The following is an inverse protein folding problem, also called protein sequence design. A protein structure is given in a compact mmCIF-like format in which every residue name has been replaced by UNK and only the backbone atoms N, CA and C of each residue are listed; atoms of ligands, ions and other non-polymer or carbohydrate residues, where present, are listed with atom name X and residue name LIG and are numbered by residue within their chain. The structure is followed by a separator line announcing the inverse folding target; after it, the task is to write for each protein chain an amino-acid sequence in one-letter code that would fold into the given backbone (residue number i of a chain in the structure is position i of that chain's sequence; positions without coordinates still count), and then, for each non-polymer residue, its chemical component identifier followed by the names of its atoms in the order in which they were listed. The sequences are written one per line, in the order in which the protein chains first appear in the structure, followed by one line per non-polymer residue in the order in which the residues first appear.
data_IF_715150723533
#
_entry.id   IF_715150723533
#
_cell.length_a   1.000
_cell.length_b   1.000
_cell.length_c   1.000
_cell.angle_alpha   90.00
_cell.angle_beta   90.00
_cell.angle_gamma   90.00
#
_symmetry.space_group_name_H-M   'P 1'
#
loop_
_entity.id
_entity.type
_entity.pdbx_description
1 polymer ?
#
# COMPACT_ATOMS: atom_id res chain seq x y z
N UNK A 1 -23.43 12.23 -1.88
CA UNK A 1 -22.90 13.18 -2.81
C UNK A 1 -23.83 14.48 -3.24
N UNK A 2 -25.06 14.51 -2.71
CA UNK A 2 -25.98 15.92 -2.43
C UNK A 2 -25.85 16.55 -1.11
N UNK A 3 -25.38 15.86 -0.88
CA UNK A 3 -24.64 16.84 0.92
C UNK A 3 -23.55 17.73 0.68
N UNK A 4 -23.30 18.41 1.44
CA UNK A 4 -22.76 19.60 1.47
C UNK A 4 -21.29 18.87 2.05
N UNK A 5 -20.32 18.83 1.13
CA UNK A 5 -18.89 18.39 1.45
C UNK A 5 -18.63 18.44 2.82
N UNK A 6 -17.84 17.73 4.07
CA UNK A 6 -17.37 18.17 4.79
C UNK A 6 -16.14 18.99 4.94
N UNK A 7 -16.06 20.04 6.13
CA UNK A 7 -14.60 20.40 5.88
C UNK A 7 -12.79 19.21 5.95
N UNK A 8 -13.63 18.24 6.48
CA UNK A 8 -12.69 17.44 6.82
C UNK A 8 -12.45 16.63 4.90
N UNK A 9 -13.48 16.56 4.50
CA UNK A 9 -13.37 16.22 2.93
C UNK A 9 -12.64 16.94 2.22
N UNK A 10 -13.22 18.09 2.01
CA UNK A 10 -12.68 19.37 1.60
C UNK A 10 -10.79 19.67 1.58
N UNK A 11 -10.64 19.44 3.14
CA UNK A 11 -9.52 19.38 3.48
C UNK A 11 -8.34 18.10 2.95
N UNK A 12 -9.04 17.03 2.93
CA UNK A 12 -8.34 16.08 2.46
C UNK A 12 -8.04 16.12 0.52
N UNK A 13 -8.84 16.80 -0.18
CA UNK A 13 -9.09 17.09 -1.34
C UNK A 13 -8.30 18.79 -1.84
N UNK A 14 -7.63 19.33 -1.18
CA UNK A 14 -7.04 20.71 -1.26
C UNK A 14 -7.73 21.68 -2.09
N UNK A 15 -8.82 21.70 -1.54
CA UNK A 15 -9.78 22.71 -1.43
C UNK A 15 -11.25 22.92 -2.53
N UNK A 16 -10.74 21.26 -3.72
CA UNK A 16 -11.71 21.56 -4.74
C UNK A 16 -12.92 21.86 -3.89
N UNK A 17 -13.78 22.58 -4.20
CA UNK A 17 -15.65 22.98 -4.32
C UNK A 17 -16.14 21.46 -4.86
N UNK A 18 -16.47 20.33 -3.97
CA UNK A 18 -16.48 18.73 -4.14
C UNK A 18 -18.14 18.72 -4.30
N UNK A 19 -19.09 19.91 -5.25
CA UNK A 19 -20.35 19.84 -5.15
C UNK A 19 -21.29 19.20 -6.08
N UNK A 20 -22.41 18.16 -5.80
CA UNK A 20 -22.52 17.38 -6.47
C UNK A 20 -23.38 18.18 -7.80
N UNK A 21 -23.00 16.94 -8.93
CA UNK A 21 -22.65 18.05 -10.35
C UNK A 21 -22.79 16.39 -11.75
N UNK A 22 -22.33 16.41 -12.84
CA UNK A 22 -21.48 15.66 -13.75
C UNK A 22 -20.54 15.23 -13.32
N UNK A 23 -19.50 16.07 -12.64
CA UNK A 23 -18.44 15.61 -12.39
C UNK A 23 -18.14 15.32 -11.32
N UNK A 24 -19.33 15.54 -9.90
CA UNK A 24 -19.23 14.67 -8.62
C UNK A 24 -20.74 13.95 -8.35
N UNK A 25 -20.54 12.98 -9.09
CA UNK A 25 -22.20 12.04 -8.55
C UNK A 25 -21.57 10.93 -7.80
N UNK A 26 -20.55 10.74 -6.85
CA UNK A 26 -20.09 9.55 -6.23
C UNK A 26 -18.94 10.49 -5.36
N UNK A 27 -19.21 10.42 -3.98
CA UNK A 27 -18.79 10.73 -3.24
C UNK A 27 -16.75 10.21 -3.20
N UNK A 28 -16.28 11.15 -2.38
CA UNK A 28 -14.94 10.85 -2.95
C UNK A 28 -14.85 9.19 -1.70
N UNK A 29 -14.42 8.60 -1.69
CA UNK A 29 -13.29 7.39 -0.62
C UNK A 29 -13.39 7.84 0.86
N UNK A 30 -12.67 9.21 1.02
CA UNK A 30 -12.01 9.23 1.91
C UNK A 30 -13.45 10.45 2.96
N UNK A 31 -14.32 10.62 2.34
CA UNK A 31 -15.31 11.68 3.26
C UNK A 31 -15.87 10.56 4.67
N UNK A 32 -15.38 10.77 5.89
CA UNK A 32 -15.01 10.00 6.86
C UNK A 32 -17.01 9.53 7.00
N UNK A 33 -18.00 10.26 6.38
CA UNK A 33 -19.50 9.90 6.87
C UNK A 33 -19.42 8.89 5.76
N UNK A 34 -18.98 8.71 5.17
CA UNK A 34 -19.34 7.39 3.70
C UNK A 34 -20.05 6.09 4.60
N UNK A 35 -19.17 5.76 5.69
CA UNK A 35 -19.00 4.22 6.24
C UNK A 35 -20.31 4.68 6.91
N UNK A 36 -20.70 5.09 7.79
CA UNK A 36 -22.14 5.33 8.56
C UNK A 36 -23.18 5.38 7.99
N UNK A 37 -23.06 6.39 7.28
CA UNK A 37 -23.96 6.64 5.81
C UNK A 37 -24.60 5.69 4.89
N UNK A 38 -23.39 5.08 4.28
CA UNK A 38 -23.72 3.92 3.45
C UNK A 38 -23.76 2.40 3.80
N UNK A 39 -23.29 2.13 5.07
CA UNK A 39 -23.37 0.72 5.52
C UNK A 39 -24.52 0.61 6.44
N UNK A 40 -25.34 1.98 7.02
CA UNK A 40 -26.46 1.41 7.52
C UNK A 40 -27.93 1.66 6.64
N UNK A 41 -27.77 2.38 5.75
CA UNK A 41 -28.82 2.15 4.70
C UNK A 41 -28.60 0.87 3.83
N UNK A 42 -27.38 0.11 3.71
CA UNK A 42 -27.35 -1.39 2.98
C UNK A 42 -27.91 -2.10 4.47
N UNK A 43 -27.41 -1.85 5.34
CA UNK A 43 -27.90 -2.70 6.45
C UNK A 43 -29.27 -2.90 6.71
N UNK A 44 -29.66 -1.46 6.87
CA UNK A 44 -31.78 -1.37 6.41
C UNK A 44 -31.93 -2.18 5.29
N UNK A 45 -31.28 -1.80 4.09
CA UNK A 45 -32.40 -2.59 3.18
C UNK A 45 -32.09 -3.73 2.87
N UNK A 46 -30.93 -4.78 3.72
CA UNK A 46 -30.99 -6.08 3.65
C UNK A 46 -31.69 -6.64 4.59
N UNK A 47 -32.33 -5.99 6.11
CA UNK A 47 -32.75 -6.18 6.92
C UNK A 47 -34.69 -6.53 5.95
N UNK A 48 -35.16 -5.22 5.76
CA UNK A 48 -36.54 -4.78 4.55
C UNK A 48 -36.38 -6.21 3.85
N UNK A 49 -35.47 -6.38 2.95
CA UNK A 49 -35.79 -7.20 2.05
C UNK A 49 -35.52 -9.05 2.56
N UNK A 50 -35.50 -8.97 3.46
CA UNK A 50 -35.37 -10.18 4.09
C UNK A 50 -33.69 -11.37 3.85
N UNK A 51 -33.11 -10.18 3.12
CA UNK A 51 -31.17 -10.94 2.63
C UNK A 51 -30.49 -11.16 4.23
N UNK A 52 -30.70 -10.03 5.30
CA UNK A 52 -29.89 -10.19 6.46
C UNK A 52 -30.04 -11.64 7.37
N UNK A 53 -28.52 -12.16 6.83
CA UNK A 53 -28.68 -13.07 8.06
C UNK A 53 -28.27 -12.59 9.69
N UNK A 54 -28.17 -11.53 10.07
CA UNK A 54 -27.82 -10.91 11.05
C UNK A 54 -28.40 -9.73 11.15
N UNK A 55 -29.72 -10.12 11.91
CA UNK A 55 -30.83 -8.40 12.33
C UNK A 55 -29.84 -7.52 13.54
N UNK A 56 -29.92 -6.45 13.03
CA UNK A 56 -29.37 -5.44 14.12
C UNK A 56 -30.74 -5.17 14.62
N UNK A 57 -30.31 -4.99 16.08
CA UNK A 57 -31.98 -4.05 16.89
C UNK A 57 -31.81 -2.63 16.54
N UNK A 58 -30.60 -2.10 16.80
CA UNK A 58 -30.74 -0.42 16.29
C UNK A 58 -29.52 -0.30 15.57
N UNK A 59 -30.14 0.57 14.35
CA UNK A 59 -29.46 0.96 13.43
C UNK A 59 -28.47 2.10 13.42
N UNK A 60 -29.32 2.96 14.88
CA UNK A 60 -28.22 4.40 14.55
C UNK A 60 -27.19 4.14 15.87
N UNK A 61 -27.40 3.23 16.57
CA UNK A 61 -26.24 2.43 17.22
C UNK A 61 -24.95 2.11 16.43
N UNK A 62 -25.38 1.73 15.79
CA UNK A 62 -24.75 0.60 14.44
C UNK A 62 -24.00 1.99 13.71
N UNK A 63 -24.56 2.67 13.57
CA UNK A 63 -23.98 4.04 12.55
C UNK A 63 -23.10 4.66 13.43
N UNK A 64 -23.53 5.13 14.58
CA UNK A 64 -22.38 5.66 15.73
C UNK A 64 -21.62 4.89 16.08
N UNK A 65 -21.37 3.43 16.01
CA UNK A 65 -20.26 2.81 16.54
C UNK A 65 -19.56 2.87 14.52
N UNK A 66 -19.74 2.71 13.58
CA UNK A 66 -19.27 3.18 12.75
C UNK A 66 -18.26 4.66 12.07
N UNK A 67 -19.24 5.36 12.52
CA UNK A 67 -18.90 7.06 12.59
C UNK A 67 -17.64 7.25 13.63
N UNK A 68 -17.78 6.39 14.76
CA UNK A 68 -16.58 6.73 15.67
C UNK A 68 -15.59 6.09 15.61
N UNK A 69 -15.72 4.73 14.78
CA UNK A 69 -14.40 3.88 14.23
C UNK A 69 -13.60 4.55 13.74
N UNK A 70 -14.28 5.30 11.88
CA UNK A 70 -13.70 5.79 10.99
C UNK A 70 -12.98 7.40 11.73
N UNK A 71 -13.40 7.86 12.75
CA UNK A 71 -13.13 9.44 13.16
C UNK A 71 -11.72 8.67 13.50
N UNK A 72 -11.30 7.80 14.56
CA UNK A 72 -10.21 7.06 15.53
C UNK A 72 -9.09 6.71 14.03
N UNK A 73 -9.79 6.25 13.17
CA UNK A 73 -8.75 5.88 12.34
C UNK A 73 -8.13 6.71 11.24
N UNK A 74 -8.76 7.85 11.10
CA UNK A 74 -8.14 8.87 10.19
C UNK A 74 -7.36 9.75 11.42
N UNK A 75 -7.59 9.95 11.91
CA UNK A 75 -6.64 10.76 13.33
C UNK A 75 -5.65 10.23 13.55
N UNK A 76 -5.40 9.04 13.43
CA UNK A 76 -4.03 8.21 13.95
C UNK A 76 -3.01 7.91 12.23
N UNK A 77 -3.89 8.17 11.47
CA UNK A 77 -3.30 8.05 10.15
C UNK A 77 -3.52 9.68 9.38
N UNK A 78 -3.61 10.75 9.87
CA UNK A 78 -3.15 12.32 9.80
C UNK A 78 -2.04 12.45 9.43
N UNK A 79 -1.40 12.10 10.73
CA UNK A 79 0.31 12.43 10.97
C UNK A 79 0.90 11.61 9.88
N UNK A 80 0.38 10.70 9.52
CA UNK A 80 1.63 9.74 8.45
C UNK A 80 1.34 10.23 7.06
N UNK A 81 -0.13 10.63 6.55
CA UNK A 81 -0.35 10.92 5.43
C UNK A 81 0.39 12.91 5.68
N UNK A 82 0.39 13.52 6.30
CA UNK A 82 1.15 14.86 6.36
C UNK A 82 3.08 14.41 6.16
N UNK A 83 3.11 13.79 6.93
CA UNK A 83 4.57 12.78 6.98
C UNK A 83 5.23 12.72 5.44
N UNK A 84 4.04 12.21 4.96
CA UNK A 84 4.33 11.12 3.28
C UNK A 84 4.02 12.42 2.32
N UNK A 85 3.41 13.64 2.61
CA UNK A 85 3.41 14.85 1.96
C UNK A 85 4.49 15.46 2.31
N UNK A 86 5.13 15.82 2.84
CA UNK A 86 6.92 16.55 3.47
C UNK A 86 7.67 15.78 2.96
N UNK A 87 7.63 14.30 2.80
CA UNK A 87 8.81 13.79 2.47
C UNK A 87 8.52 12.64 1.73
N UNK A 88 8.17 13.07 0.20
CA UNK A 88 7.57 12.48 -1.00
C UNK A 88 8.57 10.87 -1.24
N UNK A 89 8.22 9.80 -0.99
CA UNK A 89 9.29 8.29 -1.38
C UNK A 89 8.80 7.60 -3.04
N UNK A 90 9.71 7.42 -3.55
CA UNK A 90 9.25 6.83 -4.47
C UNK A 90 9.01 5.30 -4.31
N UNK A 91 7.75 4.67 -4.62
CA UNK A 91 7.58 4.15 -4.64
C UNK A 91 7.08 2.78 -5.61
N UNK A 92 7.74 1.51 -5.56
CA UNK A 92 7.44 0.80 -6.57
C UNK A 92 6.88 -0.67 -6.24
N UNK A 93 5.64 -0.93 -6.85
CA UNK A 93 4.51 -1.81 -6.96
C UNK A 93 5.22 -3.01 -7.73
N UNK A 94 5.62 -3.87 -7.20
CA UNK A 94 5.62 -5.20 -7.90
C UNK A 94 4.78 -6.06 -9.32
N UNK A 95 3.16 -5.89 -8.15
CA UNK A 95 1.97 -6.42 -8.85
C UNK A 95 1.22 -5.24 -10.56
N UNK A 96 1.87 -4.41 -10.51
CA UNK A 96 1.32 -3.27 -11.41
C UNK A 96 0.49 -3.59 -12.47
N UNK A 97 0.01 -4.56 -12.69
CA UNK A 97 -1.00 -5.05 -13.49
C UNK A 97 -2.38 -5.27 -12.62
N UNK A 98 -2.20 -5.43 -11.27
CA UNK A 98 -3.32 -5.40 -10.40
C UNK A 98 -4.29 -4.72 -10.12
N UNK A 99 -5.42 -4.88 -10.58
CA UNK A 99 -6.68 -3.61 -10.42
C UNK A 99 -6.86 -2.53 -8.94
N UNK A 100 -6.22 -3.67 -7.99
CA UNK A 100 -5.69 -2.78 -6.16
C UNK A 100 -4.84 -2.33 -6.39
N UNK A 101 -3.59 -2.51 -7.17
CA UNK A 101 -2.60 -1.73 -7.21
C UNK A 101 -3.17 -0.40 -8.19
N UNK A 102 -3.33 -1.07 -9.12
CA UNK A 102 -3.99 0.98 -9.81
C UNK A 102 -4.68 1.40 -9.19
N UNK A 103 -5.78 1.29 -8.40
CA UNK A 103 -6.27 1.77 -7.45
C UNK A 103 -5.47 2.66 -6.24
N UNK A 104 -4.54 1.80 -6.01
CA UNK A 104 -3.67 2.34 -5.24
C UNK A 104 -2.45 3.60 -5.79
N UNK A 105 -2.28 3.48 -6.76
CA UNK A 105 -0.90 4.33 -7.64
C UNK A 105 -1.62 5.43 -7.84
N UNK A 106 -3.46 5.49 -8.08
CA UNK A 106 -4.30 6.59 -8.49
C UNK A 106 -4.17 7.50 -6.98
N UNK A 107 -4.50 6.47 -5.88
CA UNK A 107 -4.40 7.08 -4.43
C UNK A 107 -3.26 7.97 -4.01
N UNK A 108 -2.01 7.44 -4.63
CA UNK A 108 -1.15 7.63 -4.01
C UNK A 108 -0.56 9.30 -4.67
N UNK A 109 -1.27 8.98 -6.35
CA UNK A 109 -0.99 10.32 -6.65
C UNK A 109 -1.81 11.56 -6.59
N UNK A 110 -3.17 10.81 -5.89
CA UNK A 110 -3.69 12.46 -5.40
C UNK A 110 -3.17 12.47 -3.74
N UNK A 111 -2.32 11.74 -3.31
CA UNK A 111 -1.92 12.05 -2.04
C UNK A 111 -0.78 12.89 -1.66
N UNK A 112 0.04 12.66 -3.12
CA UNK A 112 1.39 12.84 -2.98
C UNK A 112 2.12 13.26 -4.49
N UNK A 113 2.89 14.04 -4.55
CA UNK A 113 3.63 14.57 -5.59
C UNK A 113 4.33 13.70 -6.28
N UNK A 114 4.61 12.51 -5.89
CA UNK A 114 5.72 11.66 -6.46
C UNK A 114 4.55 10.38 -7.52
N UNK A 115 5.31 10.34 -8.65
CA UNK A 115 5.10 9.01 -9.44
C UNK A 115 5.11 7.60 -9.08
N UNK A 116 4.64 6.60 -8.92
CA UNK A 116 4.72 5.51 -8.49
C UNK A 116 5.52 4.70 -10.06
N UNK A 117 6.26 3.62 -9.43
CA UNK A 117 6.82 2.86 -10.28
C UNK A 117 5.96 1.87 -10.89
N UNK A 118 5.67 1.11 -11.60
CA UNK A 118 4.60 -0.29 -11.83
C UNK A 118 5.27 -1.24 -12.54
N UNK A 119 5.78 -2.40 -12.00
CA UNK A 119 6.31 -3.05 -12.78
C UNK A 119 5.09 -4.00 -12.99
N UNK A 120 5.40 -4.50 -14.68
CA UNK A 120 4.25 -5.01 -15.45
C UNK A 120 4.29 -4.59 -17.17
N UNK A 121 2.98 -5.00 -17.97
CA UNK A 121 3.24 -5.71 -19.27
C UNK A 121 2.78 -3.74 -19.61
N UNK A 122 3.19 -2.76 -20.05
CA UNK A 122 2.00 -1.70 -20.65
C UNK A 122 0.76 -1.87 -21.32
N UNK A 123 0.59 -2.63 -21.97
CA UNK A 123 -0.79 -2.79 -22.62
C UNK A 123 -1.93 -3.73 -21.88
N UNK A 124 -1.31 -4.39 -20.60
CA UNK A 124 -2.24 -4.83 -19.78
C UNK A 124 -2.75 -4.03 -18.88
N UNK A 125 -1.43 -3.00 -18.61
CA UNK A 125 -2.11 -2.11 -17.24
C UNK A 125 -2.93 -0.96 -18.26
N UNK A 126 -2.71 -0.57 -19.09
CA UNK A 126 -3.65 0.65 -19.79
C UNK A 126 -4.62 0.01 -19.99
N UNK A 127 -5.20 -1.24 -20.54
CA UNK A 127 -6.56 -1.84 -20.79
C UNK A 127 -7.02 -2.12 -19.49
N UNK A 128 -6.59 -2.24 -18.31
CA UNK A 128 -6.88 -2.13 -17.12
C UNK A 128 -7.42 -1.09 -16.49
N UNK A 129 -6.77 -0.11 -16.48
CA UNK A 129 -6.81 1.48 -16.38
C UNK A 129 -8.10 1.66 -16.95
N UNK A 130 -8.71 1.70 -18.26
CA UNK A 130 -9.45 1.39 -19.30
C UNK A 130 -10.74 1.35 -18.28
N UNK A 131 -10.88 -0.21 -18.13
CA UNK A 131 -11.40 -1.17 -17.93
C UNK A 131 -12.38 -0.40 -16.80
N UNK A 132 -11.34 -0.14 -15.45
CA UNK A 132 -12.19 -0.08 -14.25
C UNK A 132 -12.43 2.09 -14.19
N UNK A 133 -11.93 2.24 -15.22
CA UNK A 133 -11.95 3.87 -15.57
C UNK A 133 -11.36 4.79 -14.21
N UNK A 134 -9.91 4.57 -14.40
CA UNK A 134 -8.73 5.02 -14.04
C UNK A 134 -8.07 6.41 -15.70
N UNK A 135 -8.44 7.53 -14.89
CA UNK A 135 -7.63 8.61 -15.46
C UNK A 135 -6.16 8.66 -15.66
N UNK A 136 -5.23 8.01 -15.39
CA UNK A 136 -4.30 7.51 -15.09
C UNK A 136 -3.17 7.06 -16.15
N UNK A 137 -2.14 7.82 -16.65
CA UNK A 137 -1.44 7.55 -17.64
C UNK A 137 -0.04 7.49 -17.71
N UNK A 138 0.52 6.37 -18.21
CA UNK A 138 2.28 6.08 -18.47
C UNK A 138 3.08 7.48 -18.53
N UNK A 139 4.24 7.66 -17.95
CA UNK A 139 4.61 8.96 -18.61
C UNK A 139 4.58 10.19 -17.88
N UNK A 140 3.21 10.11 -17.43
CA UNK A 140 2.60 11.77 -16.83
C UNK A 140 2.45 11.31 -15.51
N UNK A 141 1.91 10.06 -14.79
CA UNK A 141 1.28 9.94 -13.44
C UNK A 141 2.28 9.20 -13.14
N UNK A 142 2.45 7.86 -14.07
CA UNK A 142 3.09 6.78 -13.12
C UNK A 142 4.54 5.94 -14.17
N UNK A 143 5.85 5.67 -13.75
CA UNK A 143 6.34 5.12 -14.68
C UNK A 143 6.60 3.50 -14.76
N UNK A 144 6.38 2.40 -16.02
CA UNK A 144 6.45 1.19 -16.79
C UNK A 144 7.84 0.53 -16.50
N UNK A 145 7.73 -0.31 -15.53
CA UNK A 145 8.94 -1.41 -15.57
C UNK A 145 8.53 -2.45 -16.13
N UNK A 146 8.94 -2.77 -17.82
CA UNK A 146 8.21 -3.96 -18.24
C UNK A 146 9.00 -5.20 -18.11
N UNK A 147 8.89 -6.03 -17.36
CA UNK A 147 10.28 -7.25 -17.26
C UNK A 147 10.59 -8.11 -18.63
N UNK A 148 9.83 -7.71 -19.79
CA UNK A 148 9.98 -8.69 -21.11
C UNK A 148 11.12 -7.50 -21.47
N UNK A 149 11.09 -6.46 -21.74
CA UNK A 149 11.76 -5.50 -22.36
C UNK A 149 12.52 -3.98 -21.98
N UNK A 150 12.24 -3.96 -20.97
CA UNK A 150 12.94 -3.10 -19.90
C UNK A 150 14.54 -2.89 -20.53
N UNK A 151 14.81 -1.57 -21.15
CA UNK A 151 16.12 -0.96 -21.31
C UNK A 151 17.14 -1.54 -19.83
N UNK A 152 16.99 -1.54 -19.15
CA UNK A 152 17.62 -1.33 -17.49
C UNK A 152 17.98 -3.49 -17.21
N UNK A 153 17.17 -4.10 -17.92
CA UNK A 153 16.73 -5.13 -17.67
C UNK A 153 18.36 -6.19 -17.40
N UNK A 154 18.92 -5.69 -18.58
CA UNK A 154 20.87 -6.04 -18.08
C UNK A 154 21.60 -5.71 -16.78
N UNK A 155 20.94 -4.96 -16.66
CA UNK A 155 21.43 -4.24 -14.90
C UNK A 155 21.03 -5.28 -14.23
N UNK A 156 19.68 -5.50 -14.08
CA UNK A 156 18.76 -5.78 -12.73
C UNK A 156 19.83 -7.54 -12.73
N UNK A 157 19.30 -7.77 -13.85
CA UNK A 157 19.93 -9.84 -13.37
C UNK A 157 21.52 -9.53 -13.24
N UNK A 158 22.14 -8.29 -13.58
CA UNK A 158 23.99 -8.34 -13.09
C UNK A 158 23.86 -7.91 -12.13
N UNK A 159 23.22 -7.22 -11.40
CA UNK A 159 23.21 -7.09 -10.09
C UNK A 159 22.52 -8.05 -9.10
N UNK A 160 21.11 -8.67 -9.12
CA UNK A 160 21.10 -9.56 -8.70
C UNK A 160 21.99 -11.20 -8.92
N UNK A 161 22.35 -11.52 -9.53
CA UNK A 161 23.50 -11.94 -10.21
C UNK A 161 24.95 -11.92 -9.14
N UNK A 162 25.20 -10.56 -9.04
CA UNK A 162 26.13 -10.15 -8.57
C UNK A 162 25.62 -10.70 -6.96
N UNK A 163 24.77 -10.13 -6.24
CA UNK A 163 24.44 -10.11 -4.94
C UNK A 163 24.38 -12.07 -4.30
N UNK A 164 24.23 -12.72 -5.11
CA UNK A 164 23.41 -14.09 -5.13
C UNK A 164 24.62 -14.99 -6.00
N UNK A 165 25.74 -15.09 -6.47
CA UNK A 165 26.28 -15.68 -7.31
C UNK A 165 27.12 -16.97 -5.92
N UNK A 166 27.16 -16.27 -4.76
CA UNK A 166 27.86 -17.33 -4.00
C UNK A 166 26.87 -18.00 -3.57
N UNK A 167 25.48 -17.69 -3.38
CA UNK A 167 24.84 -18.92 -3.23
C UNK A 167 24.15 -19.71 -4.36
N UNK A 168 24.94 -19.96 -5.12
CA UNK A 168 24.53 -20.63 -7.02
C UNK A 168 24.01 -20.27 -7.77
N UNK A 169 24.14 -19.15 -7.76
CA UNK A 169 22.98 -18.35 -8.86
C UNK A 169 23.71 -17.98 -10.05
N UNK A 170 23.35 -18.77 -11.27
CA UNK A 170 23.58 -18.64 -12.09
C UNK A 170 23.57 -17.61 -13.25
N UNK A 171 24.29 -16.85 -14.14
CA UNK A 171 23.62 -16.04 -15.25
C UNK A 171 22.49 -15.87 -15.44
N UNK A 172 22.53 -17.30 -15.55
CA UNK A 172 20.94 -17.76 -16.35
C UNK A 172 19.90 -17.66 -15.92
N UNK A 173 19.99 -18.32 -14.56
CA UNK A 173 19.09 -18.06 -13.30
C UNK A 173 19.17 -16.77 -13.01
N UNK A 174 19.89 -15.75 -13.02
CA UNK A 174 19.71 -13.99 -12.44
C UNK A 174 18.69 -13.47 -13.54
N UNK A 175 19.03 -13.95 -15.17
CA UNK A 175 18.21 -14.06 -16.43
C UNK A 175 17.05 -14.16 -16.21
N UNK A 176 16.42 -15.44 -15.43
CA UNK A 176 14.97 -15.79 -15.36
C UNK A 176 14.30 -15.65 -14.76
N UNK A 177 14.83 -15.15 -13.60
CA UNK A 177 14.44 -14.54 -12.40
C UNK A 177 13.84 -12.99 -12.46
N UNK A 178 14.43 -12.81 -13.37
CA UNK A 178 14.17 -11.15 -13.22
C UNK A 178 13.18 -10.90 -14.74
N UNK A 179 13.38 -11.95 -15.30
CA UNK A 179 12.04 -12.06 -15.98
C UNK A 179 10.58 -12.27 -15.66
N UNK A 180 10.79 -13.24 -14.57
CA UNK A 180 9.58 -13.98 -14.03
C UNK A 180 8.69 -13.55 -12.69
N UNK A 181 9.91 -12.89 -11.99
CA UNK A 181 9.90 -12.66 -10.83
C UNK A 181 9.75 -10.87 -10.11
N UNK A 182 8.41 -10.29 -10.42
CA UNK A 182 7.92 -9.08 -10.23
C UNK A 182 8.65 -8.23 -8.63
N UNK A 183 8.95 -9.58 -7.88
CA UNK A 183 9.50 -8.89 -6.58
C UNK A 183 10.70 -8.74 -6.41
N UNK A 184 11.34 -9.56 -6.82
CA UNK A 184 12.79 -9.73 -7.14
C UNK A 184 13.77 -8.33 -8.04
N UNK A 185 12.59 -8.19 -9.26
CA UNK A 185 12.80 -7.01 -9.33
C UNK A 185 12.72 -5.90 -9.26
N UNK A 186 11.47 -5.69 -8.30
CA UNK A 186 11.42 -4.51 -7.33
C UNK A 186 12.17 -4.04 -6.12
N UNK A 187 13.04 -5.07 -5.58
CA UNK A 187 13.91 -5.34 -4.51
C UNK A 187 15.20 -4.95 -5.33
N UNK A 188 15.88 -5.43 -6.71
CA UNK A 188 16.80 -5.09 -6.88
C UNK A 188 17.12 -3.09 -7.19
N UNK A 189 15.78 -2.79 -7.56
CA UNK A 189 15.00 -1.20 -8.35
C UNK A 189 15.78 -0.39 -6.53
N UNK A 190 15.29 -1.08 -5.48
CA UNK A 190 15.34 -0.44 -4.37
C UNK A 190 16.59 -0.81 -4.08
N UNK A 191 17.04 -2.01 -4.14
CA UNK A 191 18.80 -1.98 -3.98
C UNK A 191 19.65 -0.54 -4.54
N UNK A 192 18.89 -0.68 -5.48
CA UNK A 192 19.79 0.00 -6.63
C UNK A 192 19.58 2.12 -6.68
N UNK A 193 18.93 1.98 -5.32
CA UNK A 193 18.10 3.46 -5.25
C UNK A 193 17.22 3.83 -6.73
N UNK A 194 16.41 3.39 -6.97
CA UNK A 194 15.95 3.43 -8.13
C UNK A 194 14.57 3.75 -7.49
N UNK A 195 14.11 3.23 -6.34
CA UNK A 195 13.07 3.49 -5.79
C UNK A 195 13.45 3.34 -4.22
N UNK A 196 12.64 3.97 -3.23
CA UNK A 196 12.87 4.22 -2.07
C UNK A 196 12.25 2.90 -1.25
N UNK A 197 11.40 2.40 -1.69
CA UNK A 197 10.65 1.46 -0.98
C UNK A 197 9.92 0.03 -2.11
N UNK A 198 9.45 -0.97 -2.10
CA UNK A 198 8.56 -1.91 -2.77
C UNK A 198 7.36 -2.11 -2.38
N UNK A 199 6.49 -1.95 -2.48
CA UNK A 199 4.93 -2.96 -2.51
C UNK A 199 5.03 -4.09 -3.13
N UNK A 200 4.31 -4.94 -2.30
CA UNK A 200 4.25 -6.70 -3.20
C UNK A 200 3.51 -7.39 -2.51
N UNK A 201 2.76 -8.70 -2.86
CA UNK A 201 2.39 -9.54 -2.40
C UNK A 201 0.71 -9.22 -2.66
N UNK A 202 0.02 -8.84 -3.63
CA UNK A 202 -1.22 -8.93 -3.64
C UNK A 202 -1.50 -10.41 -3.67
N UNK A 203 -1.00 -11.19 -4.53
CA UNK A 203 -0.93 -12.71 -4.67
C UNK A 203 0.14 -13.49 -4.00
N UNK A 204 -0.34 -14.97 -3.92
CA UNK A 204 0.98 -15.65 -3.58
C UNK A 204 0.96 -15.70 -2.33
N UNK A 205 2.23 -16.29 -1.93
CA UNK A 205 2.57 -16.60 -0.28
C UNK A 205 3.46 -15.42 0.03
N UNK A 206 3.56 -15.15 1.11
CA UNK A 206 4.06 -14.03 1.71
C UNK A 206 5.54 -14.71 1.95
N UNK A 207 6.00 -15.64 2.48
CA UNK A 207 7.14 -16.14 2.71
C UNK A 207 7.92 -16.55 1.07
N UNK A 208 6.70 -16.39 0.33
CA UNK A 208 7.91 -16.50 -1.01
C UNK A 208 8.26 -14.71 -1.74
N UNK A 209 7.65 -13.70 -1.29
CA UNK A 209 8.14 -12.30 -1.90
C UNK A 209 9.03 -11.83 -0.49
N UNK A 210 9.06 -12.46 0.53
CA UNK A 210 10.07 -12.13 1.76
C UNK A 210 11.34 -12.94 1.28
N UNK A 211 11.02 -13.64 0.51
CA UNK A 211 12.62 -14.33 0.46
C UNK A 211 13.60 -13.70 -0.36
N UNK A 212 12.52 -13.38 -1.41
CA UNK A 212 13.54 -12.41 -2.98
C UNK A 212 13.85 -11.13 -2.06
N UNK A 213 12.98 -10.69 -1.36
CA UNK A 213 13.01 -9.18 -0.59
C UNK A 213 14.80 -9.26 0.35
N UNK A 214 14.74 -10.51 1.13
CA UNK A 214 15.30 -10.73 1.88
C UNK A 214 17.01 -11.35 0.94
N UNK A 215 16.89 -11.93 0.10
CA UNK A 215 17.34 -12.42 -0.58
C UNK A 215 18.58 -11.26 -1.27
N UNK A 216 17.89 -9.52 -1.92
CA UNK A 216 18.45 -8.77 -2.32
C UNK A 216 18.78 -7.28 -0.95
N UNK A 217 17.72 -7.24 -0.18
CA UNK A 217 18.17 -6.13 0.55
C UNK A 217 18.54 -6.72 1.92
N UNK A 218 18.45 -7.79 2.46
CA UNK A 218 19.00 -8.32 3.64
C UNK A 218 20.59 -8.69 4.04
N UNK A 219 21.05 -8.73 2.90
CA UNK A 219 22.25 -8.96 2.69
C UNK A 219 23.28 -7.80 3.18
N UNK A 220 22.65 -6.47 3.06
CA UNK A 220 23.44 -5.16 2.61
C UNK A 220 23.45 -5.00 4.36
N UNK A 221 22.61 -5.02 5.02
CA UNK A 221 22.71 -4.80 6.74
C UNK A 221 23.19 -5.35 7.63
N UNK A 222 23.03 -7.15 7.43
CA UNK A 222 23.34 -7.59 8.54
C UNK A 222 22.24 -7.45 9.28
N UNK A 223 21.20 -7.38 9.53
CA UNK A 223 20.03 -6.44 10.61
C UNK A 223 19.19 -7.59 10.06
N UNK A 224 18.48 -7.84 11.61
CA UNK A 224 17.48 -8.86 11.64
C UNK A 224 16.36 -8.25 10.77
N UNK A 225 15.16 -8.45 9.87
CA UNK A 225 14.08 -7.89 9.27
C UNK A 225 12.76 -8.12 10.32
N UNK A 226 12.52 -7.12 11.07
CA UNK A 226 11.61 -6.68 11.84
C UNK A 226 9.83 -6.44 10.97
N UNK A 227 8.73 -7.15 11.51
CA UNK A 227 7.30 -6.45 11.10
C UNK A 227 6.78 -6.19 12.05
N UNK A 228 6.57 -5.14 11.75
CA UNK A 228 5.02 -4.67 12.80
C UNK A 228 3.78 -4.37 12.08
N UNK A 229 2.86 -4.53 12.92
CA UNK A 229 1.69 -4.52 12.63
C UNK A 229 0.80 -3.71 13.32
N UNK A 230 0.20 -2.94 12.96
CA UNK A 230 -0.49 -1.59 13.62
C UNK A 230 -1.88 -1.97 13.73
N UNK A 231 -2.24 -2.37 14.91
CA UNK A 231 -4.05 -2.29 15.12
C UNK A 231 -4.55 -1.61 16.04
N UNK A 232 -5.47 -0.81 15.39
CA UNK A 232 -6.30 0.94 15.94
C UNK A 232 -7.23 -0.08 17.03
N UNK A 233 -7.23 -0.10 17.77
CA UNK A 233 -8.02 -0.34 19.35
C UNK A 233 -8.99 0.48 19.59
N UNK A 234 -10.25 0.40 20.40
CA UNK A 234 -10.93 1.28 21.28
C UNK A 234 -10.35 2.44 22.10
N UNK A 235 -9.32 2.23 22.77
CA UNK A 235 -8.64 2.00 23.66
C UNK A 235 -7.11 3.26 23.21
N UNK A 236 -6.92 2.92 21.86
CA UNK A 236 -5.57 3.16 20.98
C UNK A 236 -4.90 2.45 20.18
N UNK A 237 -3.60 2.89 20.05
CA UNK A 237 -2.96 2.03 18.93
C UNK A 237 -2.42 0.88 19.55
N UNK A 238 -2.30 -0.34 19.02
CA UNK A 238 -1.62 -1.41 19.38
C UNK A 238 -0.56 -1.86 18.75
N UNK A 239 0.43 -1.58 18.76
CA UNK A 239 1.48 -3.03 17.88
C UNK A 239 2.08 -4.12 18.21
N UNK A 240 2.22 -4.53 17.40
CA UNK A 240 2.66 -5.96 16.93
C UNK A 240 4.14 -6.12 16.69
N UNK A 241 4.83 -6.53 17.13
CA UNK A 241 6.23 -6.71 16.49
C UNK A 241 6.37 -8.44 16.57
N UNK A 242 7.19 -8.39 14.94
CA UNK A 242 7.69 -9.57 14.66
C UNK A 242 6.33 -10.47 14.02
N UNK A 243 5.65 -9.98 13.56
CA UNK A 243 4.26 -10.82 12.53
C UNK A 243 4.92 -11.32 11.40
N UNK A 244 4.70 -13.11 11.27
CA UNK A 244 5.02 -13.65 9.80
C UNK A 244 6.39 -13.61 9.93
N UNK A 245 7.42 -13.24 10.38
CA UNK A 245 8.77 -13.27 10.04
C UNK A 245 9.40 -14.49 10.78
N UNK A 246 9.18 -14.94 12.04
CA UNK A 246 9.91 -15.77 12.66
C UNK A 246 8.63 -16.63 13.61
N UNK A 247 8.95 -17.78 13.53
CA UNK A 247 7.65 -19.02 14.11
C UNK A 247 8.25 -19.38 15.84
N UNK A 248 9.33 -19.06 16.30
CA UNK A 248 9.89 -18.97 17.35
C UNK A 248 11.48 -17.95 17.78
N UNK A 249 11.35 -16.88 17.83
CA UNK A 249 11.93 -15.66 17.80
C UNK A 249 12.68 -16.08 19.40
N UNK A 250 14.71 -15.80 19.18
CA UNK A 250 15.08 -15.76 20.51
C UNK A 250 14.81 -14.34 21.11
N UNK A 251 15.22 -14.05 22.63
CA UNK A 251 14.97 -13.20 23.10
C UNK A 251 15.69 -11.41 22.63
N UNK A 252 17.15 -11.98 22.29
CA UNK A 252 18.03 -10.82 21.26
C UNK A 252 16.98 -10.70 20.34
N UNK A 253 16.72 -11.37 19.25
CA UNK A 253 15.62 -10.69 17.91
C UNK A 253 14.04 -10.37 18.60
N UNK A 254 13.66 -10.47 19.77
CA UNK A 254 12.36 -9.83 19.87
C UNK A 254 12.83 -8.49 20.44
N UNK A 255 14.50 -8.51 21.25
CA UNK A 255 14.72 -6.92 21.54
C UNK A 255 15.08 -6.04 20.46
N UNK A 256 15.07 -6.70 19.53
CA UNK A 256 16.56 -6.01 18.50
C UNK A 256 14.91 -5.29 17.17
N UNK A 257 14.15 -6.21 17.19
CA UNK A 257 12.91 -5.94 16.71
C UNK A 257 12.04 -4.67 17.41
N UNK A 258 11.90 -4.98 18.95
CA UNK A 258 11.52 -3.65 19.40
C UNK A 258 12.15 -2.50 19.86
N UNK A 259 13.06 -2.41 20.14
CA UNK A 259 14.42 -1.40 19.54
C UNK A 259 14.46 -0.31 17.92
N UNK A 260 14.45 -1.60 17.10
CA UNK A 260 14.03 -0.60 15.80
C UNK A 260 12.92 0.39 15.77
N UNK A 261 12.10 -0.43 16.09
CA UNK A 261 10.32 -0.13 15.73
C UNK A 261 10.07 1.18 17.12
N UNK A 262 10.54 1.15 18.78
CA UNK A 262 10.93 1.80 19.30
C UNK A 262 11.33 3.34 18.99
N UNK A 263 13.23 3.57 18.19
CA UNK A 263 13.59 4.62 17.77
C UNK A 263 13.59 5.11 16.68
N UNK A 264 12.62 4.46 15.65
CA UNK A 264 11.87 4.90 14.63
C UNK A 264 10.29 5.76 15.05
N UNK A 265 9.58 5.43 15.81
CA UNK A 265 8.88 6.01 16.19
C UNK A 265 8.66 7.38 17.25
N UNK A 266 9.87 7.36 17.84
CA UNK A 266 10.41 8.78 17.97
C UNK A 266 11.28 9.74 17.25
N UNK A 267 11.94 8.87 16.29
CA UNK A 267 12.10 10.16 15.97
C UNK A 267 11.06 10.54 14.30
N UNK A 268 9.56 10.39 14.83
CA UNK A 268 8.30 11.28 14.29
C UNK A 268 7.99 11.81 14.93
N UNK A 269 8.45 12.17 16.39
CA UNK A 269 8.40 13.34 17.65
C UNK A 269 8.94 14.23 17.32
N UNK A 270 10.18 14.23 16.30
CA UNK A 270 11.18 15.53 17.08
C UNK A 270 11.19 16.33 15.73
N UNK A 271 10.38 16.46 14.98
CA UNK A 271 10.49 17.56 14.27
C UNK A 271 8.84 18.38 14.24
#
# INVERSE_FOLDING_TARGET
ARATTSAEAAAAYQGEQLTFGPDYLIPKPFDPRLSGVIASAVASAAMETGVATRVLDDIEAYKAELDASVFKSALLMRPVFESARLAPRKIVFAEGEDERVLRAAQAVLEETTEHPILIGRPEVILHRCERIGLDIRPDRDFSIVNPQNDPRYRDYWGTYHQIMARDGVTPDLAKAIMRTNNTAIAAVMVHRQEADSLICGTFGQYRWHLNYINQVLGQRHQQPHGALSLVILEDGPLFIGDTHIRSDPSPAQIAETVSYTHLRAHETDSY
#
